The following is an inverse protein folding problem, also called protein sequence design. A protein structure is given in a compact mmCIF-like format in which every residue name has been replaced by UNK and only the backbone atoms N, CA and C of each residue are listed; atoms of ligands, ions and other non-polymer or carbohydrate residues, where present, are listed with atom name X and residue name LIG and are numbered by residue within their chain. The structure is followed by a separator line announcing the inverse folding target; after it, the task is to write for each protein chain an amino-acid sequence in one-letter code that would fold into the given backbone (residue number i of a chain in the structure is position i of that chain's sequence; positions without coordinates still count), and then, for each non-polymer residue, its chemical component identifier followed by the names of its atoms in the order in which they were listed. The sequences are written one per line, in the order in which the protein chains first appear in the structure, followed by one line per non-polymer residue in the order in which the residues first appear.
data_IF_426723398085
#
_entry.id   IF_426723398085
#
_cell.length_a   1.000
_cell.length_b   1.000
_cell.length_c   1.000
_cell.angle_alpha   90.00
_cell.angle_beta   90.00
_cell.angle_gamma   90.00
#
_symmetry.space_group_name_H-M   'P 1'
#
loop_
_entity.id
_entity.type
_entity.pdbx_description
1 polymer ?
#
# COMPACT_ATOMS: atom_id res chain seq x y z
N UNK A 1 4.67 -20.94 4.64
CA UNK A 1 4.57 -20.55 3.09
C UNK A 1 5.71 -20.15 2.55
N UNK A 2 5.91 -19.72 0.93
CA UNK A 2 6.77 -18.93 0.42
C UNK A 2 6.32 -17.94 0.32
N UNK A 3 5.45 -17.02 0.75
CA UNK A 3 4.94 -15.63 0.79
C UNK A 3 4.31 -15.13 1.83
N UNK A 4 3.55 -13.91 1.88
CA UNK A 4 2.94 -13.33 2.83
C UNK A 4 1.69 -14.15 3.39
N UNK A 5 1.37 -14.08 4.57
CA UNK A 5 0.01 -14.70 5.11
C UNK A 5 -1.27 -14.71 4.37
N UNK A 6 -1.46 -13.05 4.07
CA UNK A 6 -2.52 -12.42 2.92
C UNK A 6 -1.57 -11.06 2.47
N UNK A 7 -2.19 -11.45 1.16
CA UNK A 7 -2.00 -9.73 0.63
C UNK A 7 -3.68 -9.28 -0.32
N UNK A 8 -3.90 -8.02 0.36
CA UNK A 8 -5.21 -7.42 -0.11
C UNK A 8 -4.74 -6.31 -1.15
N UNK A 9 -5.32 -6.37 -2.10
CA UNK A 9 -4.82 -4.82 -3.24
C UNK A 9 -6.58 -5.29 -4.06
N UNK A 10 -6.23 -4.36 -5.32
CA UNK A 10 -6.69 -4.28 -6.33
C UNK A 10 -6.12 -4.37 -6.99
N UNK A 11 -5.97 -4.39 -8.68
CA UNK A 11 -5.30 -4.14 -10.11
C UNK A 11 -5.57 -2.69 -10.31
N UNK A 12 -4.51 -2.17 -10.88
CA UNK A 12 -4.47 -1.10 -12.19
C UNK A 12 -4.46 -1.44 -13.36
N UNK A 13 -5.27 -1.09 -14.20
CA UNK A 13 -5.20 -0.84 -15.40
C UNK A 13 -4.55 -0.03 -15.83
N UNK A 14 -3.40 -0.22 -16.98
CA UNK A 14 -2.45 1.01 -17.68
C UNK A 14 -3.31 1.55 -18.70
N UNK A 15 -3.42 2.67 -18.97
CA UNK A 15 -3.79 3.87 -19.81
C UNK A 15 -2.65 3.22 -21.01
N UNK A 16 -3.01 2.76 -21.95
CA UNK A 16 -2.03 2.07 -23.31
C UNK A 16 -2.18 3.13 -24.74
N UNK A 17 -3.27 4.13 -24.95
CA UNK A 17 -3.89 4.73 -25.76
C UNK A 17 -5.43 5.29 -25.08
N UNK A 18 -4.98 6.65 -25.52
CA UNK A 18 -6.03 7.38 -25.14
C UNK A 18 -6.90 7.43 -26.70
N UNK A 19 -8.22 7.32 -26.87
CA UNK A 19 -8.91 7.53 -28.31
C UNK A 19 -9.65 8.39 -28.86
N UNK A 20 -10.09 9.42 -27.42
CA UNK A 20 -11.30 10.37 -27.61
C UNK A 20 -11.15 11.05 -26.20
N UNK A 21 -11.86 11.72 -25.89
CA UNK A 21 -12.31 12.50 -24.52
C UNK A 21 -12.43 11.81 -23.81
N UNK A 22 -13.13 10.32 -23.83
CA UNK A 22 -13.99 9.99 -22.97
C UNK A 22 -13.53 8.08 -23.18
N UNK A 23 -12.79 8.18 -24.20
CA UNK A 23 -12.36 6.34 -24.33
C UNK A 23 -10.87 6.12 -23.99
N UNK A 24 -10.75 5.17 -23.65
CA UNK A 24 -8.93 4.64 -23.57
C UNK A 24 -9.14 3.10 -23.73
N UNK A 25 -7.96 2.70 -24.44
CA UNK A 25 -7.51 1.41 -24.33
C UNK A 25 -6.17 1.16 -22.92
N UNK A 26 -7.24 0.60 -22.04
CA UNK A 26 -6.43 0.11 -20.81
C UNK A 26 -5.75 -1.69 -20.70
N UNK A 27 -4.39 -1.49 -20.23
CA UNK A 27 -4.08 -3.26 -20.27
C UNK A 27 -3.39 -3.61 -18.70
N UNK A 28 -3.83 -4.67 -18.80
CA UNK A 28 -2.83 -5.51 -17.51
C UNK A 28 -1.65 -4.95 -18.03
N UNK A 29 -1.15 -5.33 -16.98
CA UNK A 29 0.88 -5.25 -16.66
C UNK A 29 1.23 -6.88 -16.33
N UNK A 30 1.14 -6.88 -15.11
CA UNK A 30 1.89 -7.97 -14.64
C UNK A 30 1.17 -9.31 -15.34
N UNK A 31 1.74 -10.20 -15.76
CA UNK A 31 1.28 -11.40 -16.43
C UNK A 31 0.76 -12.23 -15.66
N UNK A 32 0.87 -12.09 -14.50
CA UNK A 32 -0.23 -13.11 -13.35
C UNK A 32 -1.77 -12.29 -13.16
N UNK A 33 -1.65 -11.38 -13.35
CA UNK A 33 -3.15 -10.55 -13.52
C UNK A 33 -4.28 -10.72 -14.75
N UNK A 34 -3.64 -10.86 -15.29
CA UNK A 34 -4.58 -11.43 -16.82
C UNK A 34 -5.76 -11.84 -16.92
N UNK A 35 -6.77 -11.50 -17.28
CA UNK A 35 -7.76 -12.49 -17.87
C UNK A 35 -9.37 -12.52 -16.37
N UNK A 36 -8.80 -11.70 -15.27
CA UNK A 36 -10.02 -11.52 -14.83
C UNK A 36 -10.92 -10.35 -15.44
N UNK A 37 -12.34 -10.35 -14.88
CA UNK A 37 -12.75 -9.18 -14.82
C UNK A 37 -12.43 -8.14 -13.84
N UNK A 38 -12.24 -6.89 -14.68
CA UNK A 38 -11.47 -5.74 -14.08
C UNK A 38 -12.48 -4.50 -12.95
N UNK A 39 -13.95 -4.70 -14.20
CA UNK A 39 -15.12 -4.01 -13.65
C UNK A 39 -15.98 -4.01 -14.61
N UNK A 40 -17.31 -3.15 -14.41
CA UNK A 40 -18.44 -3.47 -15.06
C UNK A 40 -19.26 -1.62 -15.32
N UNK A 41 -20.23 -2.29 -16.11
CA UNK A 41 -20.77 -0.70 -16.36
C UNK A 41 -21.26 0.18 -14.95
N UNK A 42 -21.04 1.44 -14.67
CA UNK A 42 -21.80 2.28 -13.40
C UNK A 42 -20.94 2.30 -12.11
N UNK A 43 -19.43 1.34 -12.40
CA UNK A 43 -18.54 1.45 -11.49
C UNK A 43 -17.24 2.89 -11.52
N UNK A 44 -16.89 3.03 -10.17
CA UNK A 44 -16.43 4.30 -9.90
C UNK A 44 -15.08 4.10 -10.21
N UNK A 45 -14.25 5.17 -10.86
CA UNK A 45 -12.95 4.77 -11.34
C UNK A 45 -12.12 6.00 -10.50
N UNK A 46 -10.89 5.96 -10.60
CA UNK A 46 -9.88 7.15 -10.25
C UNK A 46 -8.59 6.99 -11.00
N UNK A 47 -8.10 7.92 -11.30
CA UNK A 47 -6.55 7.70 -12.35
C UNK A 47 -5.27 8.24 -11.08
N UNK A 48 -4.11 7.49 -11.36
CA UNK A 48 -3.14 7.60 -10.83
C UNK A 48 -2.36 7.77 -11.44
N UNK A 49 -1.09 8.56 -11.59
CA UNK A 49 0.06 8.84 -12.27
C UNK A 49 1.41 8.19 -11.98
N UNK A 50 1.63 6.95 -12.61
CA UNK A 50 2.78 6.22 -12.10
C UNK A 50 3.83 6.49 -11.66
N UNK A 51 4.30 7.79 -12.47
CA UNK A 51 5.93 8.24 -11.67
C UNK A 51 5.71 8.42 -10.27
N UNK A 52 4.99 9.62 -10.03
CA UNK A 52 4.59 10.21 -8.68
C UNK A 52 3.38 9.59 -7.91
N UNK A 53 2.70 8.73 -8.27
CA UNK A 53 1.49 8.05 -7.79
C UNK A 53 0.38 8.40 -7.29
N UNK A 54 0.41 10.17 -7.74
CA UNK A 54 -0.07 11.43 -7.50
C UNK A 54 -2.13 10.73 -8.28
N UNK A 55 -2.51 11.00 -7.19
CA UNK A 55 -3.97 11.66 -8.54
C UNK A 55 -4.41 12.66 -9.03
N UNK A 56 -4.87 12.16 -10.43
CA UNK A 56 -5.52 13.21 -11.62
C UNK A 56 -6.51 12.95 -11.72
N UNK A 57 -7.33 14.02 -12.55
CA UNK A 57 -8.62 13.82 -13.16
C UNK A 57 -9.87 13.56 -12.29
N UNK A 58 -9.68 13.32 -11.02
CA UNK A 58 -10.84 13.40 -10.23
C UNK A 58 -11.39 12.20 -10.29
N UNK A 59 -12.51 12.05 -9.65
CA UNK A 59 -13.28 10.33 -10.01
C UNK A 59 -14.01 10.15 -11.37
N UNK A 60 -14.63 9.14 -12.19
CA UNK A 60 -15.37 8.95 -12.79
C UNK A 60 -16.05 7.58 -12.55
N UNK A 61 -16.94 7.00 -14.00
CA UNK A 61 -17.85 6.25 -13.69
C UNK A 61 -17.30 5.78 -15.05
N UNK A 62 -17.34 3.83 -15.26
CA UNK A 62 -17.51 3.51 -16.27
C UNK A 62 -18.57 3.48 -16.96
N UNK A 63 -18.83 4.16 -17.97
CA UNK A 63 -20.55 4.24 -19.10
C UNK A 63 -20.02 2.82 -20.23
N UNK A 64 -19.06 1.62 -20.04
CA UNK A 64 -18.86 1.09 -20.98
C UNK A 64 -17.32 0.11 -20.90
N UNK A 65 -17.72 -0.88 -20.72
CA UNK A 65 -16.22 -1.78 -20.52
C UNK A 65 -16.15 -2.99 -21.29
N UNK A 66 -15.50 -3.02 -22.56
CA UNK A 66 -15.27 -4.21 -23.28
C UNK A 66 -14.11 -4.69 -23.52
N UNK A 67 -13.71 -6.14 -23.80
CA UNK A 67 -12.81 -6.91 -24.28
C UNK A 67 -11.84 -6.10 -25.32
N UNK A 68 -10.82 -6.03 -25.55
CA UNK A 68 -10.06 -5.33 -26.78
C UNK A 68 -9.80 -6.11 -27.72
N UNK A 69 -8.65 -7.11 -26.77
CA UNK A 69 -7.70 -8.04 -27.11
C UNK A 69 -8.19 -9.67 -27.65
N UNK A 70 -9.94 -9.72 -27.43
CA UNK A 70 -10.32 -10.67 -27.49
C UNK A 70 -12.17 -10.66 -27.13
N UNK A 71 -12.92 -11.67 -27.95
CA UNK A 71 -14.24 -11.89 -27.89
C UNK A 71 -14.91 -11.23 -26.82
N UNK A 72 -14.22 -12.42 -25.02
CA UNK A 72 -14.58 -12.45 -24.56
C UNK A 72 -13.76 -11.84 -22.88
N UNK A 73 -14.44 -11.60 -21.84
CA UNK A 73 -13.70 -10.95 -20.61
C UNK A 73 -12.86 -12.20 -20.29
N UNK A 74 -12.92 -13.68 -20.59
CA UNK A 74 -12.07 -14.35 -19.96
C UNK A 74 -10.75 -14.79 -20.67
N UNK A 75 -9.84 -14.17 -20.20
CA UNK A 75 -8.28 -13.87 -20.88
C UNK A 75 -8.04 -12.62 -21.54
N UNK A 76 -8.82 -11.89 -21.11
CA UNK A 76 -8.74 -10.77 -22.41
C UNK A 76 -7.58 -9.95 -21.25
N UNK A 77 -6.31 -9.48 -21.90
CA UNK A 77 -5.42 -8.14 -21.71
C UNK A 77 -5.58 -6.83 -21.20
N UNK A 78 -6.00 -6.49 -22.74
CA UNK A 78 -6.85 -5.14 -23.03
C UNK A 78 -8.42 -5.32 -22.83
N UNK A 79 -8.65 -3.80 -22.28
CA UNK A 79 -10.23 -3.24 -22.10
C UNK A 79 -10.11 -2.00 -22.91
N UNK A 80 -11.12 -2.01 -23.77
CA UNK A 80 -11.70 -0.68 -24.11
C UNK A 80 -12.39 0.21 -22.92
N UNK A 81 -12.45 1.09 -22.83
CA UNK A 81 -13.01 1.62 -20.87
C UNK A 81 -13.69 3.06 -21.95
N UNK A 82 -15.14 3.21 -21.91
CA UNK A 82 -15.32 4.47 -22.60
C UNK A 82 -16.02 5.21 -20.39
N UNK A 83 -16.01 6.17 -20.29
CA UNK A 83 -15.70 6.49 -19.48
C UNK A 83 -17.05 7.85 -19.65
N UNK A 84 -18.02 8.15 -18.17
CA UNK A 84 -19.03 8.73 -18.20
C UNK A 84 -19.13 10.20 -18.55
N UNK A 85 -17.55 11.06 -17.66
CA UNK A 85 -17.39 12.46 -18.09
C UNK A 85 -16.23 12.12 -18.73
N UNK A 86 -15.71 13.18 -19.19
CA UNK A 86 -14.77 13.85 -20.33
C UNK A 86 -13.27 13.72 -19.39
N UNK A 87 -11.91 12.65 -19.81
CA UNK A 87 -11.08 12.44 -19.04
C UNK A 87 -10.52 14.52 -19.13
N UNK A 88 -9.99 14.80 -18.11
CA UNK A 88 -8.99 15.59 -17.92
C UNK A 88 -7.69 15.56 -19.03
N UNK A 89 -7.39 16.05 -19.49
CA UNK A 89 -5.95 16.70 -20.52
C UNK A 89 -5.22 16.19 -20.15
N UNK A 90 -4.82 16.12 -18.77
CA UNK A 90 -3.43 15.50 -18.50
C UNK A 90 -2.97 14.14 -18.50
N UNK A 91 -4.35 13.14 -18.28
CA UNK A 91 -4.93 11.72 -18.46
C UNK A 91 -4.49 11.63 -20.21
N UNK A 92 -2.90 11.13 -19.88
CA UNK A 92 -2.63 10.76 -21.47
C UNK A 92 -2.08 9.19 -21.53
N UNK A 93 -1.83 8.60 -22.37
CA UNK A 93 -0.70 7.52 -22.96
C UNK A 93 0.69 7.46 -22.69
N UNK A 94 1.14 8.29 -22.60
CA UNK A 94 2.35 9.39 -22.66
C UNK A 94 3.04 9.17 -21.03
N UNK A 95 2.20 9.48 -20.37
CA UNK A 95 3.01 9.96 -19.30
C UNK A 95 2.90 8.45 -17.97
N UNK A 96 2.42 7.27 -18.06
CA UNK A 96 1.89 6.09 -17.54
C UNK A 96 0.96 6.80 -16.71
N UNK A 97 -0.13 6.40 -16.80
CA UNK A 97 -1.67 6.56 -15.54
C UNK A 97 -2.24 5.12 -15.70
N UNK A 98 -2.59 4.59 -13.95
CA UNK A 98 -3.43 3.55 -13.94
C UNK A 98 -4.42 4.25 -13.78
N UNK A 99 -5.88 3.25 -13.96
CA UNK A 99 -6.74 3.55 -13.19
C UNK A 99 -7.10 2.70 -12.56
N UNK A 100 -8.03 3.03 -11.19
CA UNK A 100 -8.29 2.42 -10.35
C UNK A 100 -9.56 2.08 -10.42
N UNK A 101 -9.95 0.57 -9.89
CA UNK A 101 -11.75 0.63 -9.90
C UNK A 101 -11.88 0.62 -8.36
N UNK A 102 -12.42 1.49 -8.03
CA UNK A 102 -13.20 2.10 -6.46
C UNK A 102 -14.45 1.34 -5.58
N UNK A 103 -14.76 0.94 -6.86
CA UNK A 103 -16.08 0.06 -6.71
C UNK A 103 -15.88 -1.72 -6.10
N UNK A 104 -14.76 -2.00 -6.38
CA UNK A 104 -14.36 -3.65 -6.37
C UNK A 104 -12.86 -3.31 -5.32
N UNK A 105 -13.19 -2.06 -3.60
CA UNK A 105 -12.02 -2.44 -3.12
C UNK A 105 -12.79 -2.68 -2.05
N UNK A 106 -12.33 -3.87 -0.86
CA UNK A 106 -12.65 -4.17 0.35
C UNK A 106 -12.34 -3.73 1.50
N UNK A 107 -13.75 -3.78 2.88
CA UNK A 107 -13.01 -3.63 3.73
C UNK A 107 -12.14 -4.68 4.33
N UNK A 108 -11.35 -4.28 5.12
CA UNK A 108 -10.65 -5.41 5.60
C UNK A 108 -10.49 -5.43 7.29
N UNK A 109 -11.08 -7.06 7.94
CA UNK A 109 -10.93 -7.50 9.60
C UNK A 109 -10.19 -8.26 9.30
N UNK A 110 -8.59 -8.06 10.15
CA UNK A 110 -7.98 -9.10 10.16
C UNK A 110 -7.21 -9.52 11.65
N UNK A 111 -8.30 -10.60 12.36
CA UNK A 111 -8.07 -10.17 13.79
C UNK A 111 -7.69 -11.87 14.49
N UNK A 112 -6.92 -11.70 15.76
CA UNK A 112 -6.46 -13.21 16.16
C UNK A 112 -6.01 -13.72 15.93
N UNK A 113 -4.79 -13.62 14.64
CA UNK A 113 -4.30 -14.74 13.87
C UNK A 113 -2.77 -14.63 14.80
N UNK A 114 -2.04 -15.95 13.97
CA UNK A 114 -0.98 -16.25 14.42
C UNK A 114 -0.02 -16.33 12.84
N UNK A 115 0.85 -15.24 12.75
CA UNK A 115 1.63 -15.36 11.77
C UNK A 115 3.19 -15.26 12.28
N UNK A 116 3.64 -16.73 11.74
CA UNK A 116 4.85 -17.31 11.86
C UNK A 116 5.51 -17.72 10.62
N UNK A 117 7.04 -18.30 10.82
CA UNK A 117 7.53 -19.02 9.23
C UNK A 117 7.50 -19.11 7.83
N UNK A 118 6.63 -17.94 8.18
CA UNK A 118 6.56 -17.52 6.12
C UNK A 118 8.11 -16.72 5.53
N UNK A 119 8.25 -17.03 4.42
CA UNK A 119 9.40 -16.55 3.69
C UNK A 119 9.89 -14.89 4.06
N UNK A 120 8.56 -14.42 3.23
CA UNK A 120 8.54 -13.02 3.02
C UNK A 120 7.52 -12.24 4.00
N UNK A 121 6.73 -11.30 3.54
CA UNK A 121 6.14 -10.16 4.89
C UNK A 121 5.42 -11.35 5.31
N UNK A 122 4.71 -10.21 6.58
CA UNK A 122 3.61 -11.03 7.98
C UNK A 122 2.40 -11.35 6.60
N UNK A 123 1.95 -9.83 6.35
CA UNK A 123 0.74 -9.00 5.34
C UNK A 123 1.11 -7.97 4.62
N UNK A 124 0.27 -7.86 3.66
CA UNK A 124 -0.08 -6.85 2.78
C UNK A 124 -1.15 -6.28 2.61
N UNK A 125 -1.20 -5.41 2.68
CA UNK A 125 -2.61 -4.54 2.42
C UNK A 125 -2.75 -3.12 2.00
N UNK A 126 -3.48 -2.99 0.52
CA UNK A 126 -3.70 -2.13 -0.33
C UNK A 126 -5.62 -2.02 -0.44
N UNK A 127 -5.83 -0.97 0.11
CA UNK A 127 -7.00 -0.84 -0.03
C UNK A 127 -7.60 0.57 0.55
N UNK A 128 -8.30 1.70 0.01
CA UNK A 128 -8.73 2.96 0.39
C UNK A 128 -10.14 3.05 1.53
N UNK A 129 -10.24 1.55 1.42
CA UNK A 129 -11.63 1.36 2.73
C UNK A 129 -10.71 0.75 3.71
N UNK A 130 -11.37 0.91 5.25
CA UNK A 130 -11.28 0.53 6.28
C UNK A 130 -10.64 -0.35 6.14
N UNK A 131 -9.22 -0.80 6.79
CA UNK A 131 -8.57 -1.75 7.66
C UNK A 131 -8.23 -2.01 8.76
N UNK A 132 -8.48 -3.42 9.44
CA UNK A 132 -8.69 -3.05 10.77
C UNK A 132 -7.56 -4.12 10.96
N UNK A 133 -6.41 -3.78 11.62
CA UNK A 133 -5.79 -5.19 11.76
C UNK A 133 -5.12 -5.36 13.76
N UNK A 134 -6.07 -6.43 14.25
CA UNK A 134 -5.83 -6.27 15.87
C UNK A 134 -5.63 -7.67 16.37
N UNK A 135 -5.04 -7.83 17.51
CA UNK A 135 -5.31 -8.90 18.59
C UNK A 135 -4.17 -9.96 17.86
N UNK A 136 -3.39 -9.78 16.67
CA UNK A 136 -2.44 -10.77 16.19
C UNK A 136 -1.27 -10.84 16.74
N UNK A 137 -0.73 -12.30 16.98
CA UNK A 137 0.44 -12.50 16.93
C UNK A 137 1.13 -12.73 16.02
N UNK A 138 2.46 -11.62 15.54
CA UNK A 138 3.15 -11.49 14.52
C UNK A 138 4.60 -12.04 14.95
N UNK A 139 5.32 -13.44 14.57
CA UNK A 139 5.87 -14.55 15.44
C UNK A 139 7.14 -14.71 14.56
N UNK A 140 8.41 -13.95 14.70
CA UNK A 140 9.84 -14.10 13.48
C UNK A 140 9.49 -14.22 12.50
N UNK A 141 8.13 -12.75 11.72
CA UNK A 141 8.48 -12.90 10.50
C UNK A 141 9.75 -12.36 9.86
N UNK A 142 10.13 -13.13 8.76
CA UNK A 142 11.35 -12.79 8.12
C UNK A 142 11.25 -11.64 7.53
N UNK A 143 10.90 -11.20 6.63
CA UNK A 143 10.59 -9.68 6.14
C UNK A 143 9.55 -9.13 7.38
N UNK A 144 9.32 -7.78 6.96
CA UNK A 144 8.11 -6.51 7.49
C UNK A 144 6.69 -7.46 8.07
N UNK A 145 6.55 -7.52 9.29
CA UNK A 145 5.43 -8.34 9.74
C UNK A 145 4.26 -7.54 9.25
N UNK A 146 3.83 -5.85 8.74
CA UNK A 146 2.99 -5.59 8.06
C UNK A 146 3.44 -4.41 7.12
N UNK A 147 3.13 -4.72 5.88
CA UNK A 147 3.22 -3.93 4.36
C UNK A 147 2.21 -3.18 4.46
N UNK A 148 2.05 -1.91 3.92
CA UNK A 148 1.18 -1.34 3.41
C UNK A 148 1.91 -0.55 2.09
N UNK A 149 1.21 -0.58 1.20
CA UNK A 149 1.93 -1.00 0.01
C UNK A 149 0.92 0.12 -0.97
N UNK A 150 1.21 -0.04 -2.08
CA UNK A 150 0.90 0.61 -3.24
C UNK A 150 2.04 0.49 -4.43
N UNK A 151 1.44 0.45 -5.57
CA UNK A 151 2.48 0.08 -7.00
C UNK A 151 1.90 0.41 -8.13
N UNK A 152 2.12 0.79 -9.30
CA UNK A 152 1.59 1.32 -10.34
C UNK A 152 2.97 0.90 -11.52
N UNK A 153 3.98 0.42 -11.17
CA UNK A 153 4.93 0.77 -11.98
C UNK A 153 5.70 -1.00 -12.20
N UNK A 154 5.69 -2.20 -11.57
CA UNK A 154 5.64 -3.58 -11.28
C UNK A 154 5.02 -4.84 -11.32
N UNK A 155 4.00 -4.43 -9.82
CA UNK A 155 3.05 -5.74 -9.77
C UNK A 155 1.51 -5.25 -9.99
N UNK A 156 1.48 -3.47 -10.11
CA UNK A 156 0.37 -2.74 -10.64
C UNK A 156 -0.57 -3.51 -9.50
N UNK A 157 -0.37 -3.29 -8.54
CA UNK A 157 -1.17 -3.47 -7.30
C UNK A 157 -2.06 -2.18 -6.43
N UNK A 158 -3.34 -2.19 -6.49
CA UNK A 158 -3.82 -0.87 -6.13
C UNK A 158 -4.01 -0.78 -5.04
N UNK A 159 -4.37 0.25 -3.86
CA UNK A 159 -5.35 0.61 -3.16
C UNK A 159 -4.45 1.51 -2.34
N UNK A 160 -4.42 3.03 -2.18
CA UNK A 160 -3.96 3.99 -1.22
C UNK A 160 -4.95 3.92 0.31
N UNK A 161 -3.77 3.28 1.28
CA UNK A 161 -4.37 3.19 2.47
C UNK A 161 -4.86 4.60 2.83
N UNK A 162 -6.32 4.62 3.22
CA UNK A 162 -7.24 6.04 3.78
C UNK A 162 -7.96 6.15 5.33
N UNK A 163 -7.76 4.77 5.54
CA UNK A 163 -8.45 4.73 7.04
C UNK A 163 -7.89 2.86 7.48
N UNK A 164 -6.46 3.10 7.80
CA UNK A 164 -6.01 1.66 8.68
C UNK A 164 -5.94 1.81 9.92
N UNK A 165 -6.56 1.03 10.90
CA UNK A 165 -6.16 0.61 12.72
C UNK A 165 -5.25 -0.69 12.55
N UNK A 166 -3.94 -0.10 13.05
CA UNK A 166 -3.01 -1.31 13.50
C UNK A 166 -3.49 -1.67 15.14
N UNK A 167 -3.92 -2.22 15.61
CA UNK A 167 -3.86 -2.13 17.67
C UNK A 167 -4.12 -3.06 17.94
N UNK A 168 -3.52 -3.71 19.50
CA UNK A 168 -3.45 -4.48 20.00
C UNK A 168 -2.59 -5.75 19.22
N UNK A 169 -1.93 -6.01 18.72
CA UNK A 169 -0.97 -6.99 17.89
C UNK A 169 0.25 -7.03 18.90
N UNK A 170 0.63 -8.38 18.89
CA UNK A 170 1.95 -8.07 19.62
C UNK A 170 3.29 -8.81 18.09
N UNK A 171 4.01 -7.95 18.31
CA UNK A 171 5.30 -8.44 17.34
C UNK A 171 6.48 -9.09 17.83
N UNK A 172 6.96 -10.22 17.92
CA UNK A 172 8.16 -10.72 17.80
C UNK A 172 9.40 -11.04 17.01
N UNK A 173 10.63 -10.33 16.97
CA UNK A 173 11.46 -10.51 16.60
C UNK A 173 11.32 -10.64 14.94
N UNK A 174 10.31 -9.54 14.76
CA UNK A 174 10.07 -9.29 12.85
C UNK A 174 11.14 -9.04 12.15
N UNK A 175 11.16 -8.96 10.97
CA UNK A 175 12.81 -8.96 9.75
C UNK A 175 13.95 -9.29 10.56
N UNK A 176 13.30 -10.65 10.88
CA UNK A 176 14.52 -11.66 10.76
C UNK A 176 15.09 -12.10 9.12
N UNK A 177 15.30 -11.16 8.20
CA UNK A 177 15.77 -11.35 7.01
C UNK A 177 15.17 -10.24 5.92
N UNK A 178 16.69 -10.36 4.59
CA UNK A 178 16.07 -8.59 3.66
C UNK A 178 15.27 -9.35 2.76
N UNK A 179 14.34 -8.86 2.50
CA UNK A 179 13.25 -8.47 1.47
C UNK A 179 13.25 -7.16 0.83
N UNK A 180 12.63 -6.70 -0.47
CA UNK A 180 11.85 -5.83 -0.98
C UNK A 180 10.71 -5.33 -0.06
N UNK A 181 10.81 -3.68 0.15
CA UNK A 181 9.79 -3.22 0.53
C UNK A 181 9.55 -3.63 2.22
N UNK A 182 10.97 -4.25 2.57
CA UNK A 182 10.77 -4.43 4.24
C UNK A 182 11.63 -3.41 4.57
N UNK A 183 11.22 -1.96 5.34
CA UNK A 183 12.94 -1.18 5.94
C UNK A 183 12.40 -1.33 7.44
N UNK A 184 11.22 -1.72 7.83
CA UNK A 184 10.76 -1.50 9.14
C UNK A 184 9.95 -2.74 9.74
N UNK A 185 9.84 -3.12 10.77
CA UNK A 185 8.70 -4.07 11.30
C UNK A 185 7.29 -3.81 11.16
N UNK A 186 6.57 -2.66 10.64
CA UNK A 186 5.82 -1.73 9.94
C UNK A 186 6.28 -0.94 9.04
N UNK A 187 6.50 -1.48 7.65
CA UNK A 187 6.75 -0.56 6.34
C UNK A 187 5.45 -0.15 5.82
N UNK A 188 5.30 1.60 5.91
CA UNK A 188 4.00 2.21 4.38
C UNK A 188 5.24 2.66 3.43
N UNK A 189 4.78 1.79 2.15
CA UNK A 189 6.25 1.08 0.96
C UNK A 189 5.87 1.60 -0.20
N UNK A 190 4.92 2.72 -0.33
CA UNK A 190 4.30 2.60 -1.26
C UNK A 190 5.57 3.32 -2.90
N UNK A 191 5.44 1.97 -3.79
CA UNK A 191 6.83 2.36 -5.26
C UNK A 191 6.24 3.53 -5.91
N UNK A 192 7.10 4.52 -5.91
CA UNK A 192 6.91 6.06 -5.96
C UNK A 192 8.54 6.03 -6.99
N UNK A 193 8.44 6.32 -8.31
CA UNK A 193 9.98 6.50 -8.69
C UNK A 193 10.40 7.81 -9.18
N UNK A 194 9.27 8.81 -8.62
CA UNK A 194 9.86 10.02 -9.01
C UNK A 194 9.37 10.94 -7.62
N UNK A 195 9.77 10.10 -6.14
CA UNK A 195 9.49 10.79 -4.91
C UNK A 195 10.01 12.37 -5.25
N UNK A 196 10.70 12.99 -6.01
CA UNK A 196 11.77 14.14 -5.82
C UNK A 196 10.51 15.34 -6.39
N UNK A 197 9.46 14.83 -7.56
CA UNK A 197 8.28 15.68 -7.97
C UNK A 197 7.31 15.33 -7.14
N UNK A 198 7.35 14.64 -6.60
CA UNK A 198 5.76 14.35 -5.67
C UNK A 198 5.03 15.76 -5.41
N UNK A 199 4.17 15.87 -5.60
CA UNK A 199 3.48 17.09 -4.28
C UNK A 199 2.41 17.01 -3.44
N UNK A 200 1.76 15.74 -3.61
CA UNK A 200 0.65 15.05 -2.70
C UNK A 200 1.12 13.85 -2.37
N UNK A 201 0.91 13.15 -1.43
CA UNK A 201 1.01 11.98 -0.36
C UNK A 201 -0.06 10.96 -0.74
N UNK A 202 0.66 9.38 -1.31
CA UNK A 202 -0.12 8.82 -1.80
C UNK A 202 -0.48 8.33 -0.51
N UNK A 203 -0.25 7.42 0.54
CA UNK A 203 -1.73 7.46 1.37
C UNK A 203 -1.87 8.38 2.37
N UNK A 204 -3.14 8.31 3.06
CA UNK A 204 -3.92 9.25 4.07
C UNK A 204 -4.32 10.35 3.03
N UNK A 205 -4.29 11.77 3.79
CA UNK A 205 -4.85 13.12 3.38
C UNK A 205 -5.78 13.61 3.61
N UNK A 206 -5.78 14.90 3.59
CA UNK A 206 -6.91 16.30 4.02
C UNK A 206 -8.17 15.36 3.99
N UNK A 207 -8.65 15.00 5.61
CA UNK A 207 -10.12 14.45 5.09
C UNK A 207 -10.06 12.68 5.75
N UNK A 208 -8.88 12.16 5.46
CA UNK A 208 -8.98 10.77 5.60
C UNK A 208 -8.58 10.70 6.67
N UNK A 209 -8.91 9.31 7.37
CA UNK A 209 -8.62 8.56 8.61
C UNK A 209 -7.16 8.60 8.68
N UNK A 210 -6.36 8.20 7.60
CA UNK A 210 -4.93 8.18 7.56
C UNK A 210 -4.69 6.61 8.28
N UNK A 211 -3.45 6.54 8.83
CA UNK A 211 -3.36 4.96 9.57
C UNK A 211 -2.47 5.53 11.32
N UNK A 212 -3.35 4.45 11.72
CA UNK A 212 -3.12 4.57 13.34
C UNK A 212 -2.76 3.41 13.80
N UNK A 213 -1.75 3.34 14.46
CA UNK A 213 -0.75 2.21 15.31
C UNK A 213 -0.37 2.40 16.32
N UNK A 214 -1.93 1.68 17.21
CA UNK A 214 -2.18 2.37 18.66
C UNK A 214 -2.12 0.85 19.53
N UNK A 215 -1.43 0.76 21.21
CA UNK A 215 -1.76 -0.02 21.91
C UNK A 215 -0.98 -1.52 21.63
N UNK A 216 0.35 -1.04 20.72
CA UNK A 216 0.36 -2.85 20.38
C UNK A 216 2.24 -3.19 21.15
N UNK A 217 2.64 -3.80 21.05
CA UNK A 217 3.44 -4.94 22.05
C UNK A 217 4.83 -4.86 20.85
N UNK A 218 5.75 -4.29 20.76
CA UNK A 218 7.02 -4.55 20.05
C UNK A 218 8.25 -5.28 20.80
N UNK A 219 8.42 -6.36 20.33
CA UNK A 219 9.78 -7.10 21.21
C UNK A 219 10.61 -7.17 19.97
N UNK A 220 11.80 -6.52 19.87
CA UNK A 220 12.61 -6.48 18.93
C UNK A 220 14.10 -6.41 18.67
N UNK A 221 15.00 -7.50 18.13
CA UNK A 221 16.15 -7.42 18.69
C UNK A 221 17.15 -6.43 17.67
N UNK A 222 16.72 -5.87 16.58
CA UNK A 222 17.06 -4.60 15.83
C UNK A 222 16.26 -3.26 15.82
N UNK A 223 16.79 -2.15 15.39
CA UNK A 223 16.44 -1.43 15.59
C UNK A 223 14.92 -0.70 15.17
N UNK A 224 14.72 -0.71 13.64
CA UNK A 224 14.11 -0.12 12.55
C UNK A 224 11.86 -0.75 13.39
N UNK A 225 12.01 0.04 13.59
CA UNK A 225 10.12 -0.37 14.13
C UNK A 225 8.89 0.25 13.15
N UNK A 226 9.30 1.41 12.36
CA UNK A 226 8.60 2.07 11.53
C UNK A 226 8.89 2.45 10.76
N UNK A 227 8.70 2.53 9.11
CA UNK A 227 9.11 3.01 8.44
C UNK A 227 7.83 3.78 7.51
N UNK A 228 7.82 4.92 7.14
CA UNK A 228 6.69 5.42 6.47
C UNK A 228 7.28 6.82 4.86
N UNK A 229 6.76 6.20 3.81
CA UNK A 229 6.94 6.93 2.63
C UNK A 229 5.72 7.36 2.45
N UNK A 230 5.34 8.26 1.82
CA UNK A 230 4.78 9.18 1.02
C UNK A 230 3.41 9.10 1.57
N UNK A 231 3.19 9.96 3.28
CA UNK A 231 2.25 9.31 3.66
C UNK A 231 1.65 10.50 4.66
N UNK A 232 0.54 11.63 4.30
CA UNK A 232 -0.09 12.30 4.83
C UNK A 232 -1.02 12.03 6.17
N UNK A 233 -1.04 11.64 7.58
CA UNK A 233 -1.84 11.41 8.26
C UNK A 233 -1.61 10.19 8.74
N UNK A 234 -0.36 10.14 10.44
CA UNK A 234 -0.23 8.48 10.78
C UNK A 234 -0.05 9.08 12.48
N UNK A 235 -0.61 8.32 12.74
CA UNK A 235 -0.42 8.16 14.55
C UNK A 235 0.22 6.61 14.68
N UNK A 236 1.27 7.25 15.68
CA UNK A 236 1.90 5.77 16.61
C UNK A 236 1.64 6.38 17.88
N UNK A 237 1.23 5.93 18.81
CA UNK A 237 0.40 5.88 19.82
C UNK A 237 0.39 5.21 20.85
N UNK A 238 0.65 5.09 22.02
CA UNK A 238 0.47 4.18 23.29
C UNK A 238 1.28 2.96 22.23
N UNK A 239 2.11 2.49 21.99
CA UNK A 239 2.86 1.47 22.17
C UNK A 239 4.33 0.89 23.08
N UNK A 240 4.06 -0.25 23.06
CA UNK A 240 5.67 -0.20 23.95
C UNK A 240 6.61 -1.50 23.36
N UNK A 241 7.74 -0.52 23.52
CA UNK A 241 9.05 -1.16 22.40
C UNK A 241 9.92 -1.56 23.60
N UNK A 242 9.95 -2.84 23.10
CA UNK A 242 11.14 -3.52 24.21
C UNK A 242 12.54 -3.88 23.38
N UNK A 243 13.55 -3.56 23.68
CA UNK A 243 15.25 -3.98 23.15
C UNK A 243 15.10 -5.29 23.07
N UNK A 244 15.44 -6.18 22.64
CA UNK A 244 16.48 -7.48 23.17
C UNK A 244 17.65 -7.66 21.88
N UNK A 245 18.05 -9.07 22.74
CA UNK A 245 19.38 -9.24 21.97
C UNK A 245 19.55 -11.03 21.73
N UNK A 246 18.01 -11.37 21.36
CA UNK A 246 17.95 -12.71 20.84
C UNK A 246 18.50 -13.12 19.29
N UNK A 247 18.97 -11.91 18.49
CA UNK A 247 19.50 -11.68 17.58
C UNK A 247 20.31 -10.64 17.41
N UNK A 248 21.66 -10.83 16.60
CA UNK A 248 22.48 -9.75 16.27
C UNK A 248 21.66 -8.85 15.38
N UNK A 249 21.67 -7.34 15.04
CA UNK A 249 21.24 -6.29 14.02
C UNK A 249 21.81 -6.52 13.26
N UNK A 250 21.95 -6.37 11.86
CA UNK A 250 22.30 -6.85 10.82
C UNK A 250 21.63 -5.61 9.91
N UNK A 251 20.19 -4.84 10.00
CA UNK A 251 19.70 -4.21 9.27
C UNK A 251 19.91 -2.69 8.90
N UNK A 252 20.17 -2.19 7.43
CA UNK A 252 20.79 -0.83 6.84
C UNK A 252 20.34 0.37 7.76
N UNK A 253 18.60 -0.12 7.88
CA UNK A 253 18.13 1.30 8.80
C UNK A 253 18.07 1.13 10.59
N UNK A 254 19.05 2.52 10.72
CA UNK A 254 19.43 2.05 12.35
C UNK A 254 18.71 2.97 13.27
N UNK A 255 17.39 3.32 12.54
CA UNK A 255 16.73 4.27 13.28
C UNK A 255 15.48 4.00 13.70
N UNK A 256 14.58 3.90 14.89
CA UNK A 256 13.79 3.42 15.00
C UNK A 256 12.44 3.44 14.55
N UNK A 257 12.30 5.13 14.12
CA UNK A 257 11.69 5.57 12.80
C UNK A 257 12.23 6.19 12.00
N UNK A 258 11.85 5.89 10.63
CA UNK A 258 12.24 6.59 9.32
C UNK A 258 10.91 7.07 8.49
N UNK A 259 10.63 8.50 8.15
CA UNK A 259 9.78 9.10 7.99
C UNK A 259 10.52 9.32 6.33
N UNK A 260 9.99 9.14 5.29
CA UNK A 260 10.51 9.76 4.50
C UNK A 260 8.78 10.42 3.43
N UNK A 261 9.13 12.02 2.66
CA UNK A 261 8.20 12.76 2.61
C UNK A 261 6.92 12.47 3.09
N UNK A 262 6.32 12.93 4.42
CA UNK A 262 5.54 12.85 5.57
C UNK A 262 5.06 13.95 5.71
N UNK A 263 3.84 13.77 6.09
CA UNK A 263 3.01 15.07 6.49
C UNK A 263 1.83 14.78 7.71
N UNK A 264 1.98 15.13 8.84
CA UNK A 264 0.87 15.50 9.98
C UNK A 264 1.16 14.01 10.66
N UNK A 265 2.65 13.72 11.06
CA UNK A 265 3.11 12.36 11.64
C UNK A 265 2.76 12.78 13.36
N UNK A 266 2.46 11.89 14.29
CA UNK A 266 1.97 12.13 15.34
C UNK A 266 3.18 10.61 16.03
N UNK A 267 3.98 10.68 16.80
CA UNK A 267 4.27 9.79 17.85
C UNK A 267 4.41 10.24 19.22
N UNK A 268 3.84 9.45 19.96
CA UNK A 268 3.40 10.33 20.83
C UNK A 268 2.92 9.10 21.80
N UNK A 269 3.23 9.23 23.38
CA UNK A 269 2.92 8.57 24.47
C UNK A 269 3.37 6.86 24.60
N UNK A 270 4.07 6.74 23.63
CA UNK A 270 5.03 4.88 23.27
C UNK A 270 5.67 5.07 24.80
N UNK A 271 6.03 3.83 24.93
CA UNK A 271 7.23 3.47 26.04
C UNK A 271 8.20 2.76 25.46
N UNK A 272 9.47 3.20 25.53
CA UNK A 272 10.32 2.62 24.75
C UNK A 272 11.20 2.14 26.30
N UNK A 273 11.76 0.28 26.34
CA UNK A 273 12.23 0.31 27.63
C UNK A 273 13.71 0.72 27.94
N UNK A 274 13.88 0.35 26.26
CA UNK A 274 15.93 0.95 25.82
C UNK A 274 16.07 2.57 26.09
N UNK A 275 14.64 3.69 26.17
CA UNK A 275 15.19 4.81 26.30
C UNK A 275 15.06 5.36 24.27
N UNK A 276 15.31 4.32 23.41
CA UNK A 276 15.66 4.86 22.42
C UNK A 276 14.39 5.65 21.48
N UNK A 277 14.46 6.68 21.37
CA UNK A 277 13.59 7.88 20.45
C UNK A 277 13.40 8.21 18.81
N UNK A 278 14.41 7.46 18.52
CA UNK A 278 15.06 7.88 17.55
C UNK A 278 14.20 7.68 16.07
N UNK A 279 14.12 9.06 15.50
CA UNK A 279 13.54 9.42 14.41
C UNK A 279 14.42 10.20 13.48
N UNK A 280 14.92 9.65 12.05
CA UNK A 280 15.23 9.52 10.84
C UNK A 280 13.97 10.73 9.87
N UNK A 281 14.07 11.65 9.64
CA UNK A 281 12.81 12.62 8.99
C UNK A 281 14.08 12.80 7.29
N UNK A 282 13.41 12.70 6.52
CA UNK A 282 13.73 13.14 4.67
C UNK A 282 12.97 13.24 4.24
#
# INVERSE_FOLDING_TARGET
MMDDAINVHGTYLKIKQRLDDHTVIARYMHPQAYGFEWGVNGDEVQFVRSATMELTGGKNRVKEILPNDKDMVKGAKEYRITFAEPLDAEITDKEGFGIENLSWCPEVYFADNVIRNNRARGTLFSTPLKTVVERNLFDHTSGTAILLCGDCNGWFETGACRNVLIRNNRFINALTNMFQFTEAVISIYPEIPDLEHQKKYFHGGKGEKGVVIEDNYFETFDRPVLFAKSIDGLIFKNNVIRQNTDYPAFHHNKSRFRLLHTRNVKIEKNNFEDGDESIARE
#
